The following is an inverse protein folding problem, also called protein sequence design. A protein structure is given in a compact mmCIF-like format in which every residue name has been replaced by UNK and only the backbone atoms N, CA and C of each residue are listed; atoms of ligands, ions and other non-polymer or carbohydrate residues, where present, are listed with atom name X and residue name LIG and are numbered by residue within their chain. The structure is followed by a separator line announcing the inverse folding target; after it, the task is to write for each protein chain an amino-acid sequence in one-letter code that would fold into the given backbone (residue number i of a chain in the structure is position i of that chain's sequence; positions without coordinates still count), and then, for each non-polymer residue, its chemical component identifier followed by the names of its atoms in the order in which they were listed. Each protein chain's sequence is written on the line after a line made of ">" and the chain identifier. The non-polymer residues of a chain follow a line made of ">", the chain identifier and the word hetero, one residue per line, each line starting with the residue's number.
data_IF_147449648059
#
_entry.id   IF_147449648059
#
_cell.length_a   1.000
_cell.length_b   1.000
_cell.length_c   1.000
_cell.angle_alpha   90.00
_cell.angle_beta   90.00
_cell.angle_gamma   90.00
#
_symmetry.space_group_name_H-M   'P 1'
#
loop_
_entity.id
_entity.type
_entity.pdbx_description
1 polymer ?
#
# COMPACT_ATOMS: atom_id res chain seq x y z
N UNK A 1 75.31 1.91 -41.03
CA UNK A 1 74.35 0.79 -40.26
C UNK A 1 73.66 1.50 -39.39
N UNK A 2 71.98 2.05 -39.53
CA UNK A 2 71.62 3.06 -38.73
C UNK A 2 70.67 1.86 -38.24
N UNK A 3 70.64 2.03 -36.81
CA UNK A 3 69.46 1.09 -36.14
C UNK A 3 68.63 2.45 -35.76
N UNK A 4 67.45 1.94 -35.79
CA UNK A 4 66.09 3.04 -35.05
C UNK A 4 65.87 2.62 -33.93
N UNK A 5 65.90 3.09 -33.21
CA UNK A 5 65.51 3.20 -31.67
C UNK A 5 63.79 2.81 -31.95
N UNK A 6 62.82 2.29 -31.41
CA UNK A 6 61.67 1.75 -31.34
C UNK A 6 61.04 2.22 -29.67
N UNK A 7 60.70 3.07 -29.22
CA UNK A 7 59.82 3.49 -28.61
C UNK A 7 58.89 2.78 -27.69
N UNK A 8 58.61 1.69 -26.98
CA UNK A 8 57.56 1.27 -26.74
C UNK A 8 56.75 2.29 -25.39
N UNK A 9 55.20 2.59 -26.11
CA UNK A 9 54.63 3.65 -25.47
C UNK A 9 54.17 2.83 -24.57
N UNK A 10 54.22 2.44 -23.34
CA UNK A 10 53.32 1.15 -22.43
C UNK A 10 52.09 2.48 -21.82
N UNK A 11 51.26 1.77 -21.96
CA UNK A 11 50.05 2.59 -21.80
C UNK A 11 49.58 1.49 -20.11
N UNK A 12 49.56 2.18 -19.31
CA UNK A 12 49.44 1.50 -17.87
C UNK A 12 47.86 1.98 -17.68
N UNK A 13 47.25 1.16 -17.55
CA UNK A 13 45.49 0.74 -17.72
C UNK A 13 45.54 0.71 -15.70
N UNK A 14 46.18 1.52 -15.26
CA UNK A 14 45.08 1.48 -13.85
C UNK A 14 43.72 1.05 -13.58
N UNK A 15 43.70 0.03 -13.05
CA UNK A 15 42.20 -0.53 -13.29
C UNK A 15 41.99 -0.10 -11.72
N UNK A 16 40.99 0.82 -11.51
CA UNK A 16 40.62 1.24 -10.06
C UNK A 16 39.77 0.30 -9.41
N UNK A 17 39.79 -0.52 -8.97
CA UNK A 17 38.42 -1.37 -8.12
C UNK A 17 37.92 -0.59 -7.30
N UNK A 18 37.03 -0.07 -7.23
CA UNK A 18 35.90 0.25 -6.25
C UNK A 18 35.55 -1.13 -4.89
N UNK A 19 36.10 -1.25 -4.68
CA UNK A 19 35.42 -1.71 -3.10
C UNK A 19 34.21 -0.98 -2.71
N UNK A 20 33.32 -1.38 -2.93
CA UNK A 20 32.17 -1.03 -2.37
C UNK A 20 32.04 -1.67 -0.81
N UNK A 21 32.42 -1.08 0.53
CA UNK A 21 32.34 -1.96 1.48
C UNK A 21 30.16 -1.70 1.80
N UNK A 22 30.11 -2.34 1.87
CA UNK A 22 28.26 -2.64 2.14
C UNK A 22 28.61 -2.20 3.92
N UNK A 23 28.41 -0.55 4.54
CA UNK A 23 28.30 -0.55 5.73
C UNK A 23 27.21 -1.41 6.34
N UNK A 24 27.51 -2.48 7.11
CA UNK A 24 25.87 -3.17 7.68
C UNK A 24 25.27 -1.85 8.24
N UNK A 25 24.09 -1.27 7.98
CA UNK A 25 23.08 -0.38 8.99
C UNK A 25 22.88 -0.85 9.99
N UNK A 26 23.21 -0.29 11.07
CA UNK A 26 22.49 -1.21 12.62
C UNK A 26 21.60 -0.30 12.41
N UNK A 27 20.42 -0.96 12.67
CA UNK A 27 18.92 -0.87 13.27
C UNK A 27 18.80 -0.11 14.92
N UNK A 28 18.41 1.00 14.56
CA UNK A 28 18.18 1.47 15.57
C UNK A 28 16.64 2.14 15.92
N UNK A 29 15.91 1.52 17.41
CA UNK A 29 14.46 1.86 17.50
C UNK A 29 14.51 2.65 18.50
N UNK A 30 14.44 3.98 17.89
CA UNK A 30 13.90 5.15 19.07
C UNK A 30 12.01 5.32 19.14
N UNK A 31 11.92 5.00 20.85
CA UNK A 31 10.85 5.61 21.35
C UNK A 31 11.08 6.89 21.61
N UNK A 32 9.96 8.01 21.21
CA UNK A 32 9.99 9.08 21.53
C UNK A 32 8.88 9.76 21.95
N UNK A 33 8.33 10.26 23.17
CA UNK A 33 7.30 11.00 23.30
C UNK A 33 6.47 12.13 22.69
N UNK A 34 7.48 12.27 22.11
CA UNK A 34 7.51 13.88 20.86
C UNK A 34 7.17 13.53 19.27
N UNK A 35 6.98 12.24 19.25
CA UNK A 35 6.79 11.53 17.99
C UNK A 35 5.91 10.74 17.84
N UNK A 36 4.57 11.08 18.45
CA UNK A 36 3.25 10.37 18.70
C UNK A 36 2.19 10.74 17.04
N UNK A 37 1.30 9.92 16.75
CA UNK A 37 0.58 10.25 15.42
C UNK A 37 -0.80 10.74 16.15
N UNK A 38 -1.16 11.72 16.14
CA UNK A 38 -2.39 12.30 16.37
C UNK A 38 -2.45 12.21 17.87
N UNK A 39 -3.13 13.17 18.45
CA UNK A 39 -3.97 14.35 19.42
C UNK A 39 -5.24 13.59 19.77
N UNK A 40 -5.76 12.48 19.35
CA UNK A 40 -7.03 12.04 19.90
C UNK A 40 -7.08 10.27 20.19
N UNK A 41 -7.79 9.68 20.87
CA UNK A 41 -7.39 8.64 21.42
C UNK A 41 -8.12 7.67 20.25
N UNK A 42 -8.33 7.42 19.12
CA UNK A 42 -8.81 6.84 18.28
C UNK A 42 -8.56 4.70 18.52
N UNK A 43 -9.52 4.16 17.74
CA UNK A 43 -9.21 2.83 17.69
C UNK A 43 -8.77 2.33 16.14
N UNK A 44 -7.00 2.09 16.16
CA UNK A 44 -7.13 2.10 15.24
C UNK A 44 -6.96 0.01 15.10
N UNK A 45 -7.29 0.03 13.81
CA UNK A 45 -7.37 -1.72 12.81
C UNK A 45 -5.95 -1.58 12.02
N UNK A 46 -5.92 -0.99 11.28
CA UNK A 46 -4.72 -1.32 10.04
C UNK A 46 -4.13 0.30 9.98
N UNK A 47 -2.99 -0.17 9.79
CA UNK A 47 -1.98 1.15 9.11
C UNK A 47 -1.29 1.05 7.88
N UNK A 48 -1.07 2.13 6.85
CA UNK A 48 -0.88 1.68 5.70
C UNK A 48 0.35 2.94 5.52
N UNK A 49 1.27 2.56 4.40
CA UNK A 49 2.72 3.55 4.40
C UNK A 49 2.92 3.56 3.01
N UNK A 50 3.23 4.91 2.37
CA UNK A 50 3.47 5.42 0.98
C UNK A 50 3.54 6.98 0.92
N UNK A 51 4.36 7.20 0.05
CA UNK A 51 5.15 8.65 -0.60
C UNK A 51 3.20 9.26 -1.66
N UNK A 52 2.10 9.82 -0.26
CA UNK A 52 1.04 9.93 -0.89
C UNK A 52 0.51 11.29 -1.27
N UNK A 53 1.96 11.83 -1.22
CA UNK A 53 1.69 13.77 -1.79
C UNK A 53 3.15 13.48 -2.70
N UNK A 54 3.62 12.41 -3.17
CA UNK A 54 4.76 12.88 -4.14
C UNK A 54 5.92 13.75 -3.46
N UNK A 55 6.30 13.80 -2.24
CA UNK A 55 7.37 14.33 -1.76
C UNK A 55 8.66 13.84 -1.73
N UNK A 56 8.68 12.97 -1.89
CA UNK A 56 9.31 12.21 -1.68
C UNK A 56 9.64 11.49 -0.02
N UNK A 57 9.17 11.73 0.75
CA UNK A 57 9.18 11.13 2.35
C UNK A 57 7.68 9.74 2.03
N UNK A 58 7.51 9.02 3.45
CA UNK A 58 6.78 8.18 3.63
C UNK A 58 5.93 8.84 4.73
N UNK A 59 4.20 8.96 4.04
CA UNK A 59 3.69 8.93 4.80
C UNK A 59 2.67 8.10 5.65
N UNK A 60 1.45 8.15 6.52
CA UNK A 60 0.91 7.09 7.28
C UNK A 60 -0.16 7.38 7.22
N UNK A 61 -0.96 6.14 6.30
CA UNK A 61 -2.36 6.21 6.74
C UNK A 61 -3.07 5.43 7.53
N UNK A 62 -3.83 5.75 8.08
CA UNK A 62 -4.59 5.17 9.70
C UNK A 62 -6.28 4.63 9.14
N UNK A 63 -6.38 3.72 9.30
CA UNK A 63 -7.77 2.93 9.41
C UNK A 63 -8.18 3.21 11.09
N UNK A 64 -9.10 4.11 11.40
CA UNK A 64 -9.75 3.89 12.77
C UNK A 64 -11.30 3.84 12.96
N UNK A 65 -11.98 2.56 13.36
CA UNK A 65 -12.90 2.52 14.06
C UNK A 65 -13.15 1.05 14.19
N UNK A 66 -12.49 0.27 14.53
CA UNK A 66 -12.65 -1.44 15.14
C UNK A 66 -13.32 -1.41 16.20
N UNK A 67 -14.53 -1.96 15.99
CA UNK A 67 -15.75 -2.47 16.28
C UNK A 67 -16.33 -0.67 16.44
N UNK A 68 -16.16 0.24 16.70
CA UNK A 68 -16.59 1.37 16.35
C UNK A 68 -16.51 2.80 15.30
N UNK A 69 -17.52 3.36 15.02
CA UNK A 69 -17.24 4.38 14.01
C UNK A 69 -15.87 5.27 14.36
N UNK A 70 -14.74 5.18 13.57
CA UNK A 70 -14.18 5.93 13.62
C UNK A 70 -13.80 7.04 11.99
N UNK A 71 -12.82 8.17 12.63
CA UNK A 71 -12.29 8.81 11.61
C UNK A 71 -10.99 8.66 10.98
N UNK A 72 -11.07 7.94 9.71
CA UNK A 72 -9.37 7.77 8.91
C UNK A 72 -9.07 8.86 8.92
N UNK A 73 -7.49 8.79 9.08
CA UNK A 73 -6.62 10.03 8.65
C UNK A 73 -5.59 9.51 7.69
N UNK A 74 -5.03 10.16 7.37
CA UNK A 74 -3.79 10.42 6.61
C UNK A 74 -3.09 11.39 7.28
N UNK A 75 -1.55 10.71 7.86
CA UNK A 75 -0.72 11.92 8.50
C UNK A 75 0.57 12.61 7.52
N UNK A 76 0.72 13.27 6.95
CA UNK A 76 1.81 13.93 6.07
C UNK A 76 3.26 13.97 6.90
N UNK A 77 4.46 13.24 6.24
CA UNK A 77 5.45 13.19 7.13
C UNK A 77 5.79 14.89 6.22
N UNK A 78 7.41 15.23 7.14
CA UNK A 78 8.11 16.92 6.72
C UNK A 78 9.37 16.40 6.31
N UNK A 79 10.30 14.49 5.74
CA UNK A 79 10.87 14.31 5.62
C UNK A 79 12.34 14.24 6.59
N UNK A 80 11.52 14.51 8.24
CA UNK A 80 11.96 14.11 9.52
C UNK A 80 11.36 12.93 10.34
N UNK A 81 10.30 12.37 10.02
CA UNK A 81 9.72 11.49 10.33
C UNK A 81 8.76 12.64 11.62
N UNK A 82 8.35 13.52 11.16
CA UNK A 82 7.73 14.54 12.10
C UNK A 82 6.16 14.66 11.21
N UNK A 83 5.24 14.42 11.55
CA UNK A 83 3.89 14.42 11.04
C UNK A 83 3.01 14.99 11.50
N UNK A 84 2.74 16.51 11.38
CA UNK A 84 2.55 17.71 11.52
C UNK A 84 1.52 18.08 10.87
N UNK A 85 1.54 17.25 9.60
CA UNK A 85 -0.31 17.45 8.94
C UNK A 85 -0.87 16.21 9.28
N UNK A 86 -2.47 16.39 9.98
CA UNK A 86 -3.36 15.28 9.98
C UNK A 86 -4.43 15.65 8.51
N UNK A 87 -4.99 14.52 7.82
CA UNK A 87 -5.84 15.18 7.07
C UNK A 87 -6.85 13.92 7.20
N UNK A 88 -8.55 14.42 7.37
CA UNK A 88 -9.36 13.43 7.22
C UNK A 88 -9.79 12.72 5.88
N UNK A 89 -9.51 11.42 6.10
CA UNK A 89 -10.11 10.76 4.94
C UNK A 89 -11.29 10.23 4.63
N UNK A 90 -11.96 11.17 4.06
CA UNK A 90 -13.67 11.06 3.80
C UNK A 90 -14.19 11.96 5.08
N UNK A 91 -16.09 11.98 5.00
CA UNK A 91 -15.99 13.07 6.01
C UNK A 91 -17.43 12.27 6.84
N UNK A 92 -17.17 10.95 7.00
CA UNK A 92 -17.90 9.75 7.37
C UNK A 92 -17.01 9.66 8.55
N UNK A 93 -17.51 8.89 9.72
CA UNK A 93 -16.87 7.88 10.72
C UNK A 93 -17.41 6.17 10.35
N UNK A 94 -16.20 5.84 10.01
CA UNK A 94 -16.92 4.18 9.55
C UNK A 94 -16.14 3.22 10.41
N UNK A 95 -16.67 1.91 10.17
CA UNK A 95 -16.15 0.63 11.01
C UNK A 95 -15.03 0.34 10.40
N UNK A 96 -14.00 0.85 10.01
CA UNK A 96 -12.67 0.28 9.27
C UNK A 96 -11.51 -0.75 9.75
N UNK A 97 -11.96 -1.15 9.09
CA UNK A 97 -10.54 -2.41 9.34
C UNK A 97 -9.25 -2.77 8.82
N UNK A 98 -9.29 -2.76 7.22
CA UNK A 98 -8.31 -2.52 6.45
C UNK A 98 -8.30 -1.04 5.79
N UNK A 99 -6.92 -1.23 5.60
CA UNK A 99 -6.60 -0.11 4.59
C UNK A 99 -5.53 -0.08 3.68
N UNK A 100 -5.60 0.22 1.74
CA UNK A 100 -4.65 -0.46 1.36
C UNK A 100 -4.36 0.63 0.44
N UNK A 101 -2.72 1.15 0.02
CA UNK A 101 -2.33 2.04 -0.90
C UNK A 101 -2.32 1.18 -2.14
N UNK A 102 -2.67 2.00 -3.82
CA UNK A 102 -2.76 1.51 -4.74
C UNK A 102 -2.93 2.82 -5.68
N UNK A 103 -2.57 2.52 -6.86
CA UNK A 103 -2.84 3.28 -8.20
C UNK A 103 -4.22 2.64 -8.65
N UNK A 104 -5.16 2.91 -8.33
CA UNK A 104 -6.49 2.30 -9.13
C UNK A 104 -6.95 2.53 -10.25
N UNK A 105 -6.52 4.21 -10.38
CA UNK A 105 -7.02 4.76 -12.07
C UNK A 105 -6.09 5.18 -12.84
N UNK A 106 -4.72 4.30 -13.00
CA UNK A 106 -3.53 4.64 -13.49
C UNK A 106 -3.64 5.66 -13.84
N UNK A 107 -3.40 6.94 -12.61
CA UNK A 107 -2.95 8.39 -13.05
C UNK A 107 -1.33 8.41 -12.41
N UNK A 108 -1.06 7.22 -12.05
CA UNK A 108 0.14 7.35 -11.41
C UNK A 108 0.21 7.86 -9.41
N UNK A 109 -0.68 8.16 -9.01
CA UNK A 109 -1.06 8.46 -7.76
C UNK A 109 -1.13 7.51 -6.78
N UNK A 110 -0.64 7.61 -5.82
CA UNK A 110 -1.40 6.38 -4.64
C UNK A 110 -2.77 6.56 -4.14
N UNK A 111 -3.81 5.88 -4.33
CA UNK A 111 -5.28 6.05 -4.06
C UNK A 111 -5.19 5.07 -2.41
N UNK A 112 -6.25 5.23 -2.07
CA UNK A 112 -6.68 4.44 -0.74
C UNK A 112 -8.00 3.50 -0.44
N UNK A 113 -8.01 2.40 -0.21
CA UNK A 113 -8.98 1.14 -0.63
C UNK A 113 -9.36 1.36 0.96
N UNK A 114 -10.64 1.48 1.53
CA UNK A 114 -10.41 1.01 3.03
C UNK A 114 -12.12 -0.15 2.99
N UNK A 115 -11.45 -1.00 3.54
CA UNK A 115 -12.41 -1.67 4.46
C UNK A 115 -13.06 -1.84 5.40
N UNK A 116 -14.56 -2.11 5.45
CA UNK A 116 -15.63 -1.62 6.53
C UNK A 116 -16.43 -3.07 6.88
N UNK A 117 -16.54 -2.57 8.12
CA UNK A 117 -17.36 -4.01 8.91
C UNK A 117 -18.71 -3.92 8.81
N UNK A 118 -19.34 -4.68 8.16
CA UNK A 118 -20.91 -3.83 8.42
C UNK A 118 -21.66 -2.89 7.69
N UNK A 119 -20.44 -2.19 6.23
CA UNK A 119 -20.89 -1.18 5.98
C UNK A 119 -19.78 -1.38 4.60
N UNK A 120 -20.18 -0.14 3.51
CA UNK A 120 -20.08 -0.43 2.36
C UNK A 120 -18.25 -0.24 2.45
N UNK A 121 -17.41 -0.92 1.36
CA UNK A 121 -16.31 -0.73 1.10
C UNK A 121 -15.95 0.54 -0.01
N UNK A 122 -14.88 1.36 0.07
CA UNK A 122 -15.00 2.44 -1.12
C UNK A 122 -13.21 2.64 -1.17
N UNK A 123 -13.18 2.84 -2.35
CA UNK A 123 -11.87 3.90 -2.63
C UNK A 123 -12.31 5.36 -2.37
N UNK A 124 -11.15 6.20 -2.15
CA UNK A 124 -10.31 7.52 -2.16
C UNK A 124 -9.49 7.38 -2.89
N UNK A 125 -10.43 8.10 -4.30
CA UNK A 125 -9.15 8.78 -5.21
C UNK A 125 -8.36 10.19 -4.56
N UNK A 126 -6.39 9.61 -5.25
CA UNK A 126 -6.18 10.95 -5.05
C UNK A 126 -5.65 12.23 -5.65
N UNK A 127 -5.61 13.20 -5.64
CA UNK A 127 -5.02 13.98 -6.78
C UNK A 127 -3.30 14.38 -6.69
N UNK A 128 -2.21 13.53 -5.88
CA UNK A 128 -0.87 13.90 -6.33
C UNK A 128 -0.74 14.41 -5.01
N UNK A 129 -1.44 15.27 -4.40
CA UNK A 129 -1.04 16.08 -3.51
C UNK A 129 -1.77 15.49 -2.23
N UNK A 130 -2.46 14.10 -1.97
CA UNK A 130 -2.74 13.58 -0.54
C UNK A 130 -4.62 14.58 -0.37
N UNK A 131 -4.82 14.56 -1.40
CA UNK A 131 -5.98 15.17 -1.14
C UNK A 131 -6.88 14.39 -1.74
N UNK A 132 -7.84 13.51 -1.03
CA UNK A 132 -8.92 12.33 -1.83
C UNK A 132 -10.23 12.73 -1.85
N UNK A 133 -11.07 12.76 -2.78
CA UNK A 133 -12.13 12.09 -3.56
C UNK A 133 -12.58 11.10 -3.59
N UNK A 134 -14.01 10.77 -2.43
CA UNK A 134 -14.31 9.72 -2.17
C UNK A 134 -14.89 8.79 -3.77
N UNK A 135 -14.15 8.05 -4.59
CA UNK A 135 -14.79 7.38 -5.59
C UNK A 135 -15.65 5.72 -5.17
N UNK A 136 -15.36 4.75 -6.45
CA UNK A 136 -16.16 3.80 -6.36
C UNK A 136 -16.42 3.30 -4.93
N UNK A 137 -17.57 2.00 -4.41
CA UNK A 137 -17.82 1.10 -3.82
C UNK A 137 -17.13 -0.01 -4.20
N UNK A 138 -16.50 -1.02 -3.50
CA UNK A 138 -16.48 -2.03 -4.06
C UNK A 138 -16.76 -3.28 -3.23
N UNK A 139 -16.96 -4.60 -3.68
CA UNK A 139 -17.24 -5.80 -2.96
C UNK A 139 -18.66 -5.26 -2.73
N UNK A 140 -19.47 -6.68 -1.93
CA UNK A 140 -21.07 -6.96 -1.36
C UNK A 140 -21.05 -5.75 0.10
N UNK A 141 -22.18 -4.98 -0.42
CA UNK A 141 -22.54 -3.98 1.08
C UNK A 141 -22.72 -4.55 2.25
N UNK A 142 -22.72 -4.06 3.28
CA UNK A 142 -23.01 -4.32 4.80
C UNK A 142 -22.01 -5.83 5.13
N UNK A 143 -21.43 -6.65 4.40
CA UNK A 143 -20.03 -7.72 4.86
C UNK A 143 -19.66 -7.51 5.90
N UNK A 144 -19.38 -8.43 7.18
CA UNK A 144 -18.56 -7.92 7.72
C UNK A 144 -16.79 -8.39 7.72
N UNK A 145 -16.26 -7.37 6.43
CA UNK A 145 -14.88 -7.18 5.88
C UNK A 145 -13.88 -6.87 7.13
N UNK A 146 -13.06 -7.92 6.87
CA UNK A 146 -11.76 -7.95 8.29
C UNK A 146 -10.53 -7.58 7.59
N UNK A 147 -10.10 -8.21 5.96
CA UNK A 147 -9.05 -7.59 5.81
C UNK A 147 -9.04 -7.31 4.19
N UNK A 148 -8.44 -6.22 3.48
CA UNK A 148 -8.42 -6.37 2.12
C UNK A 148 -6.88 -6.59 1.57
N UNK A 149 -6.56 -6.68 0.38
CA UNK A 149 -5.07 -6.90 -0.24
C UNK A 149 -5.88 -6.53 -1.90
N UNK A 150 -4.55 -5.82 -2.07
CA UNK A 150 -4.53 -5.74 -3.26
C UNK A 150 -3.19 -6.42 -3.94
N UNK A 151 -3.74 -6.76 -5.79
CA UNK A 151 -2.75 -7.14 -6.55
C UNK A 151 -3.84 -7.41 -8.01
N UNK A 152 -2.13 -7.25 -8.91
CA UNK A 152 -3.26 -7.64 -10.49
C UNK A 152 -3.33 -9.48 -9.95
N UNK A 153 -4.63 -9.82 -10.02
CA UNK A 153 -5.12 -10.83 -9.90
C UNK A 153 -5.20 -11.93 -11.45
N UNK A 154 -5.49 -11.66 -12.50
CA UNK A 154 -6.15 -12.17 -13.63
C UNK A 154 -4.81 -11.08 -14.50
N UNK A 155 -4.05 -10.78 -14.25
CA UNK A 155 -2.93 -10.33 -15.07
C UNK A 155 -2.93 -9.40 -16.12
N UNK A 156 -4.19 -8.89 -16.18
CA UNK A 156 -4.53 -7.43 -17.31
C UNK A 156 -3.79 -6.24 -17.02
N UNK A 157 -2.81 -5.71 -15.60
CA UNK A 157 -2.56 -4.30 -15.67
C UNK A 157 -3.18 -3.68 -14.66
N UNK A 158 -4.37 -4.17 -13.99
CA UNK A 158 -5.03 -3.07 -13.08
C UNK A 158 -5.39 -3.79 -11.82
N UNK A 159 -4.90 -2.87 -10.74
CA UNK A 159 -5.10 -3.44 -9.52
C UNK A 159 -6.04 -3.98 -9.19
N UNK A 160 -6.42 -4.92 -8.71
CA UNK A 160 -7.70 -5.75 -7.86
C UNK A 160 -7.59 -5.48 -6.51
N UNK A 161 -8.83 -5.56 -5.84
CA UNK A 161 -9.16 -5.96 -4.16
C UNK A 161 -9.27 -7.30 -3.90
N UNK A 162 -8.67 -7.86 -3.30
CA UNK A 162 -9.25 -9.23 -2.49
C UNK A 162 -9.97 -8.81 -1.06
N UNK A 163 -11.12 -9.35 -0.38
CA UNK A 163 -11.89 -9.04 0.57
C UNK A 163 -11.65 -10.28 1.36
N UNK A 164 -11.41 -10.39 2.31
CA UNK A 164 -12.18 -11.41 3.71
C UNK A 164 -12.92 -11.09 4.31
N UNK A 165 -14.04 -11.78 4.61
CA UNK A 165 -15.25 -11.42 5.37
C UNK A 165 -15.62 -12.73 6.41
N UNK A 166 -15.76 -12.43 7.71
CA UNK A 166 -16.12 -12.57 9.23
C UNK A 166 -17.16 -13.80 8.86
N UNK A 167 -17.41 -15.28 8.30
CA UNK A 167 -18.91 -15.30 8.62
C UNK A 167 -20.00 -15.40 7.04
N UNK A 168 -19.16 -14.77 5.96
CA UNK A 168 -19.46 -14.38 4.59
C UNK A 168 -18.62 -14.88 3.87
N UNK A 169 -18.82 -14.59 2.67
CA UNK A 169 -18.39 -15.44 1.56
C UNK A 169 -17.02 -14.16 1.10
N UNK A 170 -15.65 -14.51 1.08
CA UNK A 170 -14.85 -13.41 0.70
C UNK A 170 -14.91 -13.74 -1.31
N UNK A 171 -14.25 -12.21 -1.30
CA UNK A 171 -14.20 -11.82 -2.67
C UNK A 171 -13.25 -11.11 -3.48
N UNK A 172 -12.77 -11.42 -5.01
CA UNK A 172 -11.93 -10.98 -5.37
C UNK A 172 -12.97 -9.56 -6.52
N UNK A 173 -12.55 -8.42 -6.00
CA UNK A 173 -13.41 -7.32 -7.03
C UNK A 173 -12.26 -6.86 -8.04
N UNK A 174 -13.07 -7.29 -9.46
CA UNK A 174 -11.63 -7.07 -10.36
C UNK A 174 -11.74 -5.10 -10.75
N UNK A 175 -10.45 -4.83 -10.48
CA UNK A 175 -10.82 -3.19 -11.41
C UNK A 175 -10.89 -3.18 -13.05
N UNK A 176 -11.57 -2.04 -13.31
CA UNK A 176 -11.45 -1.69 -14.38
C UNK A 176 -10.41 -0.66 -15.38
N UNK A 177 -9.21 -0.44 -14.37
CA UNK A 177 -8.35 0.09 -14.95
C UNK A 177 -8.21 1.76 -14.28
N UNK A 178 -9.69 2.12 -13.99
CA UNK A 178 -10.42 3.56 -13.68
C UNK A 178 -11.01 3.48 -12.11
N UNK A 179 -10.25 2.55 -11.75
CA UNK A 179 -10.81 2.76 -10.00
C UNK A 179 -12.20 2.00 -10.27
N UNK A 180 -13.02 1.10 -10.42
CA UNK A 180 -14.24 0.50 -11.12
C UNK A 180 -14.30 -0.66 -11.15
N UNK A 181 -14.83 -1.42 -9.49
CA UNK A 181 -15.33 -2.57 -9.60
C UNK A 181 -16.05 -3.33 -9.73
N UNK A 182 -16.60 -3.10 -11.25
CA UNK A 182 -18.22 -4.02 -11.51
C UNK A 182 -18.30 -5.33 -11.82
N UNK A 183 -17.10 -5.73 -11.43
CA UNK A 183 -17.22 -7.71 -10.99
C UNK A 183 -16.62 -8.41 -10.00
N UNK A 184 -17.38 -9.15 -9.46
CA UNK A 184 -16.47 -9.73 -8.63
C UNK A 184 -16.75 -11.50 -8.82
N UNK A 185 -15.77 -11.77 -8.00
CA UNK A 185 -15.36 -13.31 -7.98
C UNK A 185 -15.60 -13.69 -6.62
N UNK A 186 -16.04 -14.92 -6.10
CA UNK A 186 -16.69 -15.46 -4.74
C UNK A 186 -15.39 -16.53 -4.17
N UNK A 187 -14.52 -16.52 -3.61
CA UNK A 187 -13.51 -17.60 -3.19
C UNK A 187 -13.57 -18.28 -1.59
N UNK A 188 -13.29 -19.06 -1.29
CA UNK A 188 -13.35 -20.04 -0.18
C UNK A 188 -14.80 -20.22 0.11
N UNK A 189 -15.54 -20.53 1.03
CA UNK A 189 -16.74 -21.20 1.77
C UNK A 189 -17.55 -19.67 1.92
N UNK A 190 -18.79 -19.90 1.91
CA UNK A 190 -19.72 -18.61 2.11
C UNK A 190 -20.19 -18.44 3.75
N UNK A 191 -19.84 -19.76 4.59
CA UNK A 191 -19.22 -19.28 6.27
C UNK A 191 -18.26 -19.48 6.81
N UNK A 192 -16.93 -19.43 5.86
CA UNK A 192 -15.84 -19.29 6.63
C UNK A 192 -15.54 -17.83 7.70
N UNK A 193 -14.61 -17.80 8.52
CA UNK A 193 -14.72 -16.43 8.99
C UNK A 193 -13.17 -16.47 9.22
N UNK A 194 -12.55 -16.00 7.70
CA UNK A 194 -11.48 -15.47 7.04
C UNK A 194 -11.08 -14.02 8.04
N UNK A 195 -10.17 -14.22 8.32
CA UNK A 195 -9.46 -12.82 8.93
C UNK A 195 -8.71 -12.45 8.01
N UNK A 196 -7.34 -13.04 7.25
CA UNK A 196 -6.66 -12.52 6.49
C UNK A 196 -6.43 -13.45 5.01
N UNK A 197 -5.94 -12.64 3.98
CA UNK A 197 -5.30 -13.22 3.03
C UNK A 197 -4.13 -12.71 2.32
N UNK A 198 -3.13 -13.63 1.75
CA UNK A 198 -1.91 -12.93 1.09
C UNK A 198 -1.93 -13.60 -0.24
N UNK A 199 -1.36 -13.11 -1.38
CA UNK A 199 -1.19 -13.69 -2.95
C UNK A 199 0.31 -13.64 -2.53
N UNK A 200 0.55 -14.27 -3.71
CA UNK A 200 1.75 -14.42 -3.94
C UNK A 200 1.99 -16.00 -4.86
N UNK A 201 3.29 -16.14 -5.99
CA UNK A 201 3.20 -17.04 -6.81
C UNK A 201 3.99 -18.03 -5.48
N UNK A 202 3.33 -19.35 -5.35
CA UNK A 202 3.92 -20.41 -3.91
C UNK A 202 4.56 -21.20 -4.83
N UNK A 203 4.44 -22.01 -6.17
CA UNK A 203 5.04 -22.84 -6.82
C UNK A 203 5.78 -22.46 -8.22
N UNK A 204 5.85 -20.70 -8.65
CA UNK A 204 6.71 -20.50 -9.35
C UNK A 204 6.20 -20.57 -11.26
N UNK A 205 5.05 -20.51 -11.13
CA UNK A 205 4.43 -21.35 -12.57
C UNK A 205 3.73 -19.39 -12.92
N UNK A 206 4.08 -18.60 -11.99
CA UNK A 206 4.02 -16.84 -12.65
C UNK A 206 2.26 -16.25 -13.11
N UNK A 207 1.80 -17.18 -11.82
CA UNK A 207 0.25 -17.09 -11.27
C UNK A 207 0.23 -16.93 -10.02
N UNK A 208 -0.71 -15.86 -9.53
CA UNK A 208 -1.08 -15.45 -8.13
C UNK A 208 -1.62 -16.52 -7.40
N UNK A 209 -1.46 -17.00 -6.30
CA UNK A 209 -1.76 -17.93 -5.39
C UNK A 209 -2.79 -17.44 -4.36
N UNK A 210 -3.56 -18.02 -3.66
CA UNK A 210 -4.35 -16.91 -2.53
C UNK A 210 -3.97 -18.16 -1.49
N UNK A 211 -3.34 -17.32 -0.22
CA UNK A 211 -3.12 -18.12 0.95
C UNK A 211 -4.03 -17.88 2.49
#
# INVERSE_FOLDING_TARGET
>A
MNFKKYNACGIIISTLLFFNTAQSQTLEFFNSSRLILGTHKERTASIGVGDIDKDGDIDILVANGRHWPGQNRVFVNNGRGVFTVSRILGNEQETSYSTELADFDNDGDLDVAVGNDMAPNFIFLNDGNGVFTKGASFGKKYTPTRNIVVSDIDNDGDIDILITNRGSENEICLNDGNGTFSKSIGFGSKKDSTIDVEVADMNGDGHNDLI
#
